data_IF_199032436606
#
_entry.id   IF_199032436606
#
_cell.length_a   1.000
_cell.length_b   1.000
_cell.length_c   1.000
_cell.angle_alpha   90.00
_cell.angle_beta   90.00
_cell.angle_gamma   90.00
#
_symmetry.space_group_name_H-M   'P 1'
#
loop_
_entity.id
_entity.type
_entity.pdbx_description
1 polymer ?
#
# COMPACT_ATOMS: atom_id res chain seq x y z
N UNK A 1 -4.22 57.28 -0.95
CA UNK A 1 -4.98 56.02 -1.53
C UNK A 1 -4.64 56.35 -2.95
N UNK A 2 -3.62 55.56 -3.28
CA UNK A 2 -3.55 54.39 -4.45
C UNK A 2 -4.40 54.76 -5.74
N UNK A 3 -3.56 54.19 -7.30
CA UNK A 3 -2.60 53.42 -7.44
C UNK A 3 -2.44 53.84 -8.99
N UNK A 4 -0.87 53.65 -9.37
CA UNK A 4 -0.94 53.21 -10.36
C UNK A 4 0.33 51.45 -10.77
N UNK A 5 0.63 50.89 -11.78
CA UNK A 5 -0.30 50.39 -12.70
C UNK A 5 -0.31 48.92 -13.28
N UNK A 6 -0.88 48.21 -13.85
CA UNK A 6 -1.07 47.11 -14.45
C UNK A 6 0.20 45.91 -14.77
N UNK A 7 -0.38 45.11 -14.85
CA UNK A 7 0.18 43.94 -13.73
C UNK A 7 1.14 43.23 -15.37
N UNK A 8 2.01 43.41 -15.88
CA UNK A 8 3.09 42.60 -16.27
C UNK A 8 2.49 41.03 -16.62
N UNK A 9 1.64 40.45 -17.55
CA UNK A 9 1.83 39.30 -18.27
C UNK A 9 3.00 38.38 -18.08
N UNK A 10 3.74 37.59 -17.06
CA UNK A 10 4.83 37.01 -17.24
C UNK A 10 3.93 35.68 -17.78
N UNK A 11 3.82 34.98 -18.90
CA UNK A 11 4.06 34.15 -19.21
C UNK A 11 4.91 33.10 -18.79
N UNK A 12 4.90 31.94 -17.97
CA UNK A 12 5.79 31.00 -17.40
C UNK A 12 5.56 29.85 -19.14
N UNK A 13 6.47 30.08 -19.79
CA UNK A 13 6.75 29.08 -20.71
C UNK A 13 7.45 27.88 -19.64
N UNK A 14 7.26 26.84 -20.19
CA UNK A 14 7.08 25.16 -19.53
C UNK A 14 8.50 24.96 -19.31
N UNK A 15 8.30 24.58 -17.75
CA UNK A 15 9.76 23.68 -17.57
C UNK A 15 10.25 22.76 -18.34
N UNK A 16 11.77 22.46 -18.57
CA UNK A 16 12.01 21.36 -19.14
C UNK A 16 11.31 19.82 -18.87
N UNK A 17 11.40 18.97 -20.23
CA UNK A 17 11.17 17.60 -19.89
C UNK A 17 12.11 17.17 -18.94
N UNK A 18 11.94 16.98 -17.54
CA UNK A 18 12.50 16.01 -16.88
C UNK A 18 12.21 14.91 -17.74
N UNK A 19 13.51 14.16 -18.34
CA UNK A 19 13.78 12.80 -18.62
C UNK A 19 13.60 12.31 -17.03
N UNK A 20 12.77 11.62 -16.49
CA UNK A 20 13.08 10.35 -15.33
C UNK A 20 14.52 10.12 -15.28
N UNK A 21 14.83 11.07 -14.20
CA UNK A 21 16.19 9.91 -13.51
C UNK A 21 16.41 8.58 -13.80
N UNK A 22 17.21 8.25 -13.69
CA UNK A 22 17.81 6.80 -14.02
C UNK A 22 17.40 5.92 -12.46
N UNK A 23 16.89 4.94 -12.31
CA UNK A 23 15.93 5.05 -11.13
C UNK A 23 17.17 4.00 -9.97
N UNK A 24 16.92 4.22 -8.69
CA UNK A 24 17.93 4.58 -7.98
C UNK A 24 18.49 2.86 -7.99
N UNK A 25 19.36 2.43 -7.12
CA UNK A 25 20.03 1.10 -6.79
C UNK A 25 18.97 -0.12 -5.98
N UNK A 26 19.11 1.04 -4.80
CA UNK A 26 17.74 0.77 -3.88
C UNK A 26 16.64 1.96 -3.59
N UNK A 27 15.33 1.29 -4.09
CA UNK A 27 14.66 2.88 -3.90
C UNK A 27 13.00 1.72 -4.09
N UNK A 28 12.60 2.64 -4.00
CA UNK A 28 10.50 2.55 -4.30
C UNK A 28 9.74 3.54 -5.29
N UNK A 29 8.85 2.71 -6.18
CA UNK A 29 7.72 3.71 -6.84
C UNK A 29 6.23 3.55 -6.33
N UNK A 30 5.95 4.47 -5.87
CA UNK A 30 4.41 4.19 -5.79
C UNK A 30 3.12 4.27 -7.23
N UNK A 31 2.57 3.11 -7.02
CA UNK A 31 1.85 2.73 -8.64
C UNK A 31 -0.07 3.19 -7.51
N UNK A 32 -0.32 4.03 -8.06
CA UNK A 32 -1.61 4.16 -7.35
C UNK A 32 -2.33 3.81 -8.61
N UNK A 33 -3.53 2.80 -8.23
CA UNK A 33 -4.20 1.99 -9.17
C UNK A 33 -5.90 2.93 -9.72
N UNK A 34 -6.40 3.55 -7.99
CA UNK A 34 -7.43 4.22 -7.93
C UNK A 34 -7.19 4.61 -7.06
N UNK A 35 -8.23 5.55 -6.11
CA UNK A 35 -8.64 6.28 -5.21
C UNK A 35 -10.07 6.37 -4.59
N UNK A 36 -10.61 6.48 -3.71
CA UNK A 36 -11.99 6.92 -3.32
C UNK A 36 -11.90 8.91 -2.50
N UNK A 37 -12.49 9.43 -2.65
CA UNK A 37 -12.53 10.52 -1.55
C UNK A 37 -13.96 9.79 -0.51
N UNK A 38 -13.36 10.02 0.94
CA UNK A 38 -14.20 9.90 1.53
C UNK A 38 -13.94 11.50 2.69
N UNK A 39 -15.32 11.23 3.58
CA UNK A 39 -15.09 12.16 4.83
C UNK A 39 -13.95 12.03 5.93
N UNK A 40 -13.21 13.30 6.16
CA UNK A 40 -11.87 13.07 6.74
C UNK A 40 -12.36 12.32 8.26
N UNK A 41 -13.58 12.07 8.60
CA UNK A 41 -14.18 11.65 9.74
C UNK A 41 -14.35 10.09 10.05
N UNK A 42 -14.25 9.48 8.50
CA UNK A 42 -14.41 7.96 8.26
C UNK A 42 -12.84 7.82 8.78
N UNK A 43 -11.71 8.29 8.03
CA UNK A 43 -10.48 7.69 8.03
C UNK A 43 -10.01 8.43 9.49
N UNK A 44 -10.15 9.34 10.49
CA UNK A 44 -9.31 9.65 11.35
C UNK A 44 -10.77 10.20 12.73
N UNK A 45 -10.34 9.81 13.94
CA UNK A 45 -11.36 10.59 14.76
C UNK A 45 -11.49 11.71 15.11
N UNK A 46 -12.62 12.29 15.38
CA UNK A 46 -12.24 13.83 15.10
C UNK A 46 -12.05 14.40 13.93
N UNK A 47 -12.29 14.01 12.85
CA UNK A 47 -11.96 14.75 11.05
C UNK A 47 -13.45 15.13 10.70
N UNK A 48 -13.41 16.39 9.97
CA UNK A 48 -14.22 16.80 9.58
C UNK A 48 -15.47 16.14 8.55
N UNK A 49 -16.30 16.21 8.85
CA UNK A 49 -17.38 15.11 7.97
C UNK A 49 -17.65 16.07 6.56
N UNK A 50 -17.63 17.40 6.38
CA UNK A 50 -17.41 17.82 5.06
C UNK A 50 -16.45 17.97 4.03
N UNK A 51 -15.15 18.14 5.00
CA UNK A 51 -14.00 17.62 4.12
C UNK A 51 -13.87 16.28 3.57
N UNK A 52 -13.79 16.39 2.49
CA UNK A 52 -13.17 15.15 1.29
C UNK A 52 -11.85 14.79 1.63
N UNK A 53 -11.01 13.86 2.01
CA UNK A 53 -9.65 13.36 1.78
C UNK A 53 -10.06 11.89 1.01
N UNK A 54 -8.60 12.13 -0.42
CA UNK A 54 -8.36 11.01 -0.87
C UNK A 54 -7.83 9.68 -0.09
N UNK A 55 -8.74 9.05 -0.45
CA UNK A 55 -7.99 7.37 -0.06
C UNK A 55 -7.26 6.74 -1.11
N UNK A 56 -6.32 6.25 -1.51
CA UNK A 56 -5.51 5.67 -2.19
C UNK A 56 -5.41 3.89 -2.12
N UNK A 57 -5.84 2.96 -3.61
CA UNK A 57 -5.39 2.28 -4.09
C UNK A 57 -4.00 2.02 -3.97
N UNK A 58 -2.76 1.70 -3.68
CA UNK A 58 -1.60 1.40 -4.61
C UNK A 58 -0.95 0.03 -4.21
N UNK A 59 -0.13 0.05 -5.23
CA UNK A 59 1.24 -0.79 -5.05
C UNK A 59 2.35 -0.39 -5.20
N UNK A 60 2.98 -0.82 -4.62
CA UNK A 60 4.42 -0.38 -4.13
C UNK A 60 5.65 -1.26 -5.37
N UNK A 61 6.12 -0.80 -5.99
CA UNK A 61 7.23 -1.23 -6.84
C UNK A 61 8.86 -0.66 -6.21
N UNK A 62 9.26 -2.14 -5.77
CA UNK A 62 10.93 -1.82 -4.96
C UNK A 62 12.03 -2.19 -6.07
N UNK A 63 12.67 -1.84 -6.17
CA UNK A 63 13.87 -1.82 -6.59
C UNK A 63 15.00 -2.19 -5.56
N UNK A 64 15.89 -3.45 -6.25
CA UNK A 64 16.88 -3.62 -5.44
C UNK A 64 18.05 -4.12 -6.65
N UNK A 65 19.18 -3.01 -6.51
CA UNK A 65 20.04 -3.66 -7.96
C UNK A 65 19.47 -3.86 -9.13
N UNK A 66 19.47 -5.02 -9.88
CA UNK A 66 18.88 -5.56 -10.87
C UNK A 66 17.74 -6.26 -11.05
N UNK A 67 17.10 -6.60 -9.39
CA UNK A 67 15.59 -7.19 -9.52
C UNK A 67 14.44 -5.72 -9.23
N UNK A 68 13.23 -6.53 -9.43
CA UNK A 68 12.16 -5.93 -8.92
C UNK A 68 11.24 -6.73 -8.02
N UNK A 69 10.73 -6.13 -7.22
CA UNK A 69 9.48 -6.67 -6.10
C UNK A 69 8.19 -6.02 -6.02
N UNK A 70 7.06 -6.19 -6.61
CA UNK A 70 6.06 -4.76 -6.24
C UNK A 70 4.93 -6.05 -4.64
N UNK A 71 5.40 -5.14 -4.29
CA UNK A 71 4.36 -4.95 -2.66
C UNK A 71 3.18 -4.39 -3.10
N UNK A 72 1.96 -5.44 -2.48
CA UNK A 72 0.80 -5.45 -3.14
C UNK A 72 0.50 -5.21 -4.63
N UNK A 73 -0.67 -5.30 -4.83
CA UNK A 73 -1.48 -4.86 -6.30
C UNK A 73 -2.59 -3.94 -6.47
N UNK A 74 -2.62 -3.33 -5.67
CA UNK A 74 -3.83 -2.51 -5.59
C UNK A 74 -5.17 -3.04 -5.97
N UNK A 75 -5.76 -2.18 -7.16
CA UNK A 75 -7.08 -2.60 -8.30
C UNK A 75 -6.43 -3.15 -9.11
N UNK A 76 -7.00 -4.49 -9.57
CA UNK A 76 -6.19 -5.22 -11.17
C UNK A 76 -7.33 -4.82 -12.27
N UNK A 77 -6.55 -5.34 -13.43
CA UNK A 77 -7.81 -5.43 -14.62
C UNK A 77 -9.00 -5.74 -14.05
N UNK A 78 -9.49 -6.84 -13.82
CA UNK A 78 -10.44 -7.70 -13.76
C UNK A 78 -11.45 -6.87 -12.39
N UNK A 79 -10.94 -5.86 -11.74
CA UNK A 79 -11.54 -5.34 -10.69
C UNK A 79 -13.26 -5.24 -10.55
N UNK A 80 -13.96 -4.69 -11.51
CA UNK A 80 -14.72 -4.60 -12.20
C UNK A 80 -16.04 -5.77 -11.89
N UNK A 81 -15.21 -6.92 -12.45
CA UNK A 81 -16.07 -8.57 -12.22
C UNK A 81 -16.28 -8.91 -11.16
N UNK A 82 -14.74 -8.49 -10.83
CA UNK A 82 -14.26 -9.01 -8.99
C UNK A 82 -15.31 -8.62 -8.11
N UNK A 83 -15.32 -6.97 -8.27
CA UNK A 83 -16.41 -5.97 -7.02
C UNK A 83 -18.01 -6.05 -6.81
N UNK A 84 -18.06 -6.80 -8.71
CA UNK A 84 -19.90 -7.59 -8.98
C UNK A 84 -20.07 -8.83 -7.76
N UNK A 85 -18.94 -9.31 -7.55
CA UNK A 85 -18.99 -10.81 -7.24
C UNK A 85 -18.63 -10.61 -5.70
N UNK A 86 -17.94 -10.24 -5.46
CA UNK A 86 -17.24 -10.37 -4.07
C UNK A 86 -18.13 -9.17 -3.38
N UNK A 87 -18.43 -7.75 -3.38
CA UNK A 87 -19.15 -7.02 -2.58
C UNK A 87 -20.24 -6.58 -2.60
N UNK A 88 -21.00 -7.65 -1.55
CA UNK A 88 -22.25 -7.84 -1.38
C UNK A 88 -23.38 -5.66 -1.94
N UNK A 89 -24.38 -6.35 -2.21
CA UNK A 89 -24.78 -4.68 -2.85
C UNK A 89 -24.88 -3.89 -1.77
N UNK A 90 -25.57 -4.08 -0.41
CA UNK A 90 -25.43 -3.23 0.97
C UNK A 90 -24.39 -2.77 1.19
N UNK A 91 -23.35 -3.31 0.89
CA UNK A 91 -22.01 -2.34 1.00
C UNK A 91 -21.51 -1.48 -0.01
N UNK A 92 -22.20 -1.86 -1.13
CA UNK A 92 -21.51 -0.91 -2.26
C UNK A 92 -21.69 0.80 -2.12
N UNK A 93 -22.58 1.45 -1.38
CA UNK A 93 -22.15 2.89 -1.24
C UNK A 93 -21.64 3.18 -0.31
N UNK A 94 -20.43 2.21 0.79
CA UNK A 94 -19.05 2.77 1.46
C UNK A 94 -17.86 2.40 0.64
N UNK A 95 -18.37 1.25 -0.02
CA UNK A 95 -16.90 0.91 -0.23
C UNK A 95 -16.88 0.82 -1.95
N UNK A 96 -16.70 2.06 -2.51
CA UNK A 96 -16.31 2.19 -3.79
C UNK A 96 -14.80 2.69 -4.20
N UNK A 97 -14.81 3.09 -5.10
CA UNK A 97 -13.36 3.47 -5.89
C UNK A 97 -13.53 4.28 -7.07
N UNK A 98 -12.82 4.97 -7.59
CA UNK A 98 -12.80 6.22 -8.42
C UNK A 98 -12.24 5.60 -10.00
N UNK A 99 -13.24 5.99 -11.08
CA UNK A 99 -12.77 5.37 -12.06
C UNK A 99 -12.19 6.82 -13.31
N UNK A 100 -11.58 5.98 -14.30
CA UNK A 100 -10.72 4.53 -14.38
C UNK A 100 -9.69 4.02 -13.63
N UNK A 101 -9.77 2.51 -12.94
CA UNK A 101 -8.55 2.01 -12.73
C UNK A 101 -7.48 1.68 -13.74
N UNK A 102 -6.37 1.77 -13.46
CA UNK A 102 -5.03 2.13 -13.92
C UNK A 102 -4.70 0.84 -13.33
N UNK A 103 -4.63 -0.24 -13.57
CA UNK A 103 -3.67 -1.25 -12.88
C UNK A 103 -2.22 -0.86 -12.78
N UNK A 104 -1.51 -1.69 -11.77
CA UNK A 104 0.49 -2.09 -11.77
C UNK A 104 0.68 -2.43 -12.92
N UNK A 105 -0.04 -3.51 -13.44
CA UNK A 105 0.24 -4.21 -14.15
C UNK A 105 0.51 -3.28 -15.81
N UNK A 106 -0.66 -2.47 -16.17
CA UNK A 106 -0.76 -1.87 -17.08
C UNK A 106 0.07 -0.61 -17.25
N UNK A 107 0.66 -0.03 -15.89
CA UNK A 107 1.36 0.87 -15.80
C UNK A 107 2.53 0.54 -16.32
N UNK A 108 3.05 -0.55 -15.47
CA UNK A 108 4.58 -1.18 -15.91
C UNK A 108 4.81 -1.37 -17.40
N UNK A 109 3.94 -1.75 -17.89
CA UNK A 109 3.89 -2.54 -19.48
C UNK A 109 3.68 -0.58 -20.18
N UNK A 110 3.11 -0.10 -20.26
CA UNK A 110 3.21 1.49 -20.88
C UNK A 110 4.61 2.05 -20.28
N UNK A 111 5.46 1.57 -19.00
CA UNK A 111 6.86 2.01 -19.15
C UNK A 111 7.60 0.87 -19.70
N UNK A 112 7.67 0.20 -20.07
CA UNK A 112 8.19 -0.88 -20.57
C UNK A 112 9.22 -2.16 -20.05
N UNK A 113 8.66 -1.90 -18.67
CA UNK A 113 9.13 -3.11 -17.34
C UNK A 113 9.29 -4.59 -18.15
N UNK A 114 10.35 -4.80 -17.58
CA UNK A 114 10.31 -6.39 -17.71
C UNK A 114 9.05 -7.05 -16.91
N UNK A 115 8.45 -8.33 -16.99
CA UNK A 115 7.84 -9.08 -15.97
C UNK A 115 8.62 -9.20 -14.99
N UNK A 116 7.56 -8.85 -13.86
CA UNK A 116 7.91 -9.04 -12.28
C UNK A 116 8.24 -10.71 -12.02
N UNK A 117 8.75 -11.06 -11.32
CA UNK A 117 9.13 -12.56 -11.00
C UNK A 117 8.62 -12.30 -9.63
N UNK A 118 8.52 -11.26 -8.89
CA UNK A 118 8.49 -11.41 -7.39
C UNK A 118 6.92 -10.45 -7.12
N UNK A 119 5.75 -10.88 -6.35
CA UNK A 119 5.07 -10.16 -5.85
C UNK A 119 5.04 -10.62 -4.29
N UNK A 120 4.41 -9.36 -3.36
CA UNK A 120 4.69 -10.10 -2.15
C UNK A 120 3.23 -9.05 -1.42
N UNK A 121 2.26 -10.11 -1.09
CA UNK A 121 0.92 -9.91 -0.40
C UNK A 121 1.04 -8.85 1.23
N UNK A 122 1.12 -7.55 1.37
CA UNK A 122 1.10 -7.63 2.78
C UNK A 122 -0.50 -8.08 3.37
N UNK A 123 -1.27 -8.65 2.60
CA UNK A 123 -2.53 -9.18 3.17
C UNK A 123 -2.89 -9.67 1.58
N UNK A 124 -4.32 -10.56 2.01
CA UNK A 124 -5.07 -11.06 0.74
C UNK A 124 -6.21 -10.00 1.08
N UNK A 125 -6.65 -8.87 1.74
CA UNK A 125 -7.93 -7.99 1.61
C UNK A 125 -8.20 -7.72 -0.34
N UNK A 126 -9.45 -7.82 -0.90
CA UNK A 126 -9.60 -7.49 -2.39
C UNK A 126 -9.16 -6.33 -2.75
N UNK A 127 -8.80 -5.11 -1.95
CA UNK A 127 -8.06 -3.99 -2.52
C UNK A 127 -6.43 -4.02 -2.65
N UNK A 128 -5.77 -5.25 -1.99
CA UNK A 128 -4.41 -5.19 -1.88
C UNK A 128 -4.01 -6.63 -2.69
N UNK A 129 -4.99 -7.42 -2.87
CA UNK A 129 -4.97 -8.57 -3.75
C UNK A 129 -5.46 -8.72 -5.23
N UNK A 130 -6.46 -7.19 -5.37
CA UNK A 130 -7.15 -7.09 -6.62
C UNK A 130 -5.91 -7.11 -7.98
N UNK A 131 -4.86 -7.00 -7.90
CA UNK A 131 -4.28 -7.26 -8.90
C UNK A 131 -3.13 -8.41 -9.50
N UNK A 132 -3.69 -9.61 -8.03
CA UNK A 132 -2.80 -10.57 -8.28
C UNK A 132 -2.70 -11.38 -9.65
N UNK A 133 -4.09 -11.85 -10.40
CA UNK A 133 -4.19 -12.15 -11.47
C UNK A 133 -3.43 -11.42 -12.79
N UNK A 134 -2.99 -9.75 -12.68
CA UNK A 134 -2.38 -9.86 -13.57
C UNK A 134 -0.83 -9.71 -13.63
N UNK A 135 -0.50 -10.68 -13.03
CA UNK A 135 1.09 -11.20 -12.70
C UNK A 135 1.11 -12.58 -13.01
N UNK A 136 0.75 -13.47 -13.68
CA UNK A 136 0.84 -15.07 -13.47
C UNK A 136 2.50 -15.69 -14.01
N UNK A 137 3.36 -14.59 -13.96
CA UNK A 137 5.20 -15.18 -14.19
C UNK A 137 5.51 -14.78 -12.71
N UNK A 138 5.02 -14.28 -11.82
CA UNK A 138 5.50 -13.93 -10.33
C UNK A 138 4.92 -14.94 -9.38
N UNK A 139 5.75 -15.35 -8.54
CA UNK A 139 5.40 -15.80 -7.71
C UNK A 139 5.11 -15.01 -6.55
N UNK A 140 3.82 -15.43 -5.83
CA UNK A 140 3.41 -14.63 -5.06
C UNK A 140 3.39 -14.91 -3.80
N UNK A 141 4.12 -14.05 -2.48
CA UNK A 141 4.65 -14.16 -1.25
C UNK A 141 3.40 -13.99 -0.11
N UNK A 142 3.18 -14.67 0.64
CA UNK A 142 2.07 -14.22 1.50
C UNK A 142 2.46 -15.20 3.12
N UNK A 143 2.22 -14.29 4.08
CA UNK A 143 2.81 -14.90 5.27
C UNK A 143 1.83 -16.28 5.20
N UNK A 144 2.15 -17.42 5.76
CA UNK A 144 1.68 -18.86 6.45
C UNK A 144 0.63 -18.58 6.99
N UNK A 145 0.65 -17.57 7.94
CA UNK A 145 -0.91 -17.49 8.66
C UNK A 145 -1.96 -16.81 8.20
N UNK A 146 -1.50 -16.14 6.82
CA UNK A 146 -2.82 -15.80 5.79
C UNK A 146 -3.32 -16.76 4.95
N UNK A 147 -2.82 -18.15 4.93
CA UNK A 147 -2.80 -18.90 3.67
C UNK A 147 -4.37 -19.36 3.98
N UNK A 148 -4.89 -19.63 5.39
CA UNK A 148 -6.46 -19.98 6.12
C UNK A 148 -7.36 -19.71 5.06
N UNK A 149 -7.14 -17.90 5.18
CA UNK A 149 -8.16 -16.91 4.25
C UNK A 149 -7.83 -17.62 2.72
N UNK A 150 -7.01 -17.61 2.27
CA UNK A 150 -7.23 -18.55 0.44
C UNK A 150 -7.63 -19.67 0.51
N UNK A 151 -7.53 -20.29 1.36
CA UNK A 151 -8.48 -21.81 1.27
C UNK A 151 -9.62 -21.46 1.27
N UNK A 152 -10.58 -20.60 2.31
CA UNK A 152 -11.22 -20.35 2.22
C UNK A 152 -11.39 -18.76 2.36
N UNK A 153 -11.74 -18.08 0.98
CA UNK A 153 -11.99 -16.80 0.58
C UNK A 153 -13.65 -16.65 0.81
N UNK A 154 -13.66 -15.46 1.44
CA UNK A 154 -15.14 -14.56 1.65
C UNK A 154 -15.20 -13.38 1.06
N UNK A 155 -16.34 -12.93 1.15
CA UNK A 155 -16.90 -11.56 0.60
C UNK A 155 -17.34 -10.44 1.41
N UNK A 156 -17.38 -9.32 0.83
CA UNK A 156 -17.14 -7.96 1.34
C UNK A 156 -15.92 -7.02 1.75
N UNK A 157 -16.21 -6.02 1.88
CA UNK A 157 -14.81 -4.96 2.48
C UNK A 157 -13.66 -5.21 3.17
N UNK A 158 -13.80 -6.31 3.93
CA UNK A 158 -12.38 -7.39 4.38
C UNK A 158 -12.28 -9.04 4.13
N UNK A 159 -12.84 -8.82 2.31
CA UNK A 159 -12.97 -10.05 2.03
C UNK A 159 -11.94 -9.93 1.55
N UNK A 160 -11.22 -11.25 1.34
CA UNK A 160 -10.15 -12.21 0.37
C UNK A 160 -11.19 -12.89 -0.63
N UNK A 161 -11.01 -12.61 -1.70
CA UNK A 161 -11.97 -12.57 -2.43
C UNK A 161 -11.53 -13.84 -3.85
N UNK A 162 -12.50 -15.16 -3.52
CA UNK A 162 -12.06 -16.20 -4.68
C UNK A 162 -11.90 -15.65 -5.96
N UNK A 163 -12.76 -14.84 -6.45
CA UNK A 163 -12.70 -14.19 -7.87
C UNK A 163 -11.37 -13.46 -7.96
N UNK A 164 -10.83 -13.47 -6.88
CA UNK A 164 -9.21 -12.44 -6.86
C UNK A 164 -8.04 -13.77 -6.86
N UNK A 165 -7.94 -14.74 -5.75
CA UNK A 165 -7.27 -15.41 -5.50
C UNK A 165 -7.23 -17.22 -5.55
N UNK A 166 -8.14 -17.63 -6.35
CA UNK A 166 -8.47 -18.81 -6.45
C UNK A 166 -8.01 -19.38 -8.14
N UNK A 167 -7.30 -18.31 -8.59
CA UNK A 167 -7.00 -18.91 -10.24
C UNK A 167 -5.81 -19.71 -9.99
N UNK A 168 -6.00 -20.87 -11.21
CA UNK A 168 -4.47 -21.86 -10.75
C UNK A 168 -3.26 -21.34 -11.51
N UNK A 169 -3.39 -20.25 -12.03
CA UNK A 169 -2.37 -19.61 -12.94
C UNK A 169 -1.52 -18.86 -11.48
N UNK A 170 -1.82 -18.87 -10.55
CA UNK A 170 -1.47 -17.79 -9.60
C UNK A 170 -0.71 -18.80 -8.98
N UNK A 171 0.82 -18.57 -8.39
CA UNK A 171 2.08 -19.55 -8.01
C UNK A 171 2.36 -19.02 -6.67
N UNK A 172 1.27 -19.28 -5.59
CA UNK A 172 1.62 -19.04 -4.30
C UNK A 172 2.91 -19.50 -3.45
N UNK A 173 3.57 -18.68 -3.11
CA UNK A 173 4.94 -18.96 -2.24
C UNK A 173 4.53 -18.65 -0.36
N UNK A 174 4.87 -19.56 0.31
CA UNK A 174 5.04 -18.83 1.87
C UNK A 174 6.18 -18.47 1.97
N UNK A 175 6.13 -16.99 2.94
CA UNK A 175 7.28 -16.23 3.26
C UNK A 175 7.72 -16.79 4.54
N UNK A 176 8.50 -17.73 4.73
CA UNK A 176 9.25 -18.02 6.10
C UNK A 176 10.40 -17.06 6.97
N UNK A 177 9.71 -16.58 7.97
CA UNK A 177 10.40 -15.77 8.44
C UNK A 177 11.16 -16.40 9.65
N UNK A 178 12.41 -15.72 10.12
CA UNK A 178 14.13 -15.96 10.50
C UNK A 178 13.44 -15.27 12.24
N UNK A 179 13.94 -15.96 12.98
CA UNK A 179 13.66 -15.43 14.31
C UNK A 179 15.33 -14.13 14.40
N UNK A 180 15.26 -13.42 13.64
CA UNK A 180 16.08 -12.65 13.57
C UNK A 180 15.22 -11.23 14.34
N UNK A 181 15.65 -10.35 15.00
CA UNK A 181 14.86 -8.93 15.21
C UNK A 181 15.18 -7.92 14.16
N UNK A 182 14.25 -7.15 14.17
CA UNK A 182 14.65 -6.03 13.10
C UNK A 182 13.25 -4.89 13.74
N UNK A 183 14.26 -3.94 13.86
CA UNK A 183 13.43 -2.72 13.93
C UNK A 183 12.02 -3.15 14.83
N UNK A 184 12.67 -3.67 15.93
CA UNK A 184 11.68 -4.03 17.70
C UNK A 184 11.08 -5.32 17.17
N UNK A 185 10.81 -5.79 15.59
CA UNK A 185 10.35 -6.90 15.87
C UNK A 185 10.79 -8.14 16.29
N UNK A 186 10.61 -9.07 16.54
CA UNK A 186 11.17 -10.46 17.31
C UNK A 186 11.46 -11.12 15.95
N UNK A 187 10.64 -11.16 14.68
CA UNK A 187 11.03 -12.10 13.73
C UNK A 187 11.57 -11.29 12.40
N UNK A 188 11.85 -11.50 11.12
CA UNK A 188 11.97 -10.91 9.90
C UNK A 188 12.40 -11.52 8.35
N UNK A 189 12.16 -11.40 7.85
CA UNK A 189 12.50 -11.85 6.31
C UNK A 189 13.60 -10.29 5.81
N UNK A 190 14.85 -10.63 5.60
CA UNK A 190 15.63 -10.02 4.35
C UNK A 190 15.68 -10.57 3.05
N UNK A 191 14.79 -10.01 2.35
CA UNK A 191 14.74 -10.36 0.91
C UNK A 191 16.41 -10.38 0.02
N UNK A 192 16.75 -9.87 0.86
CA UNK A 192 18.33 -9.95 -0.14
C UNK A 192 19.75 -9.79 0.68
N UNK A 193 19.41 -9.62 2.18
CA UNK A 193 20.67 -10.26 3.20
C UNK A 193 21.41 -9.38 3.40
N UNK A 194 21.33 -8.06 3.00
CA UNK A 194 21.79 -6.68 3.55
C UNK A 194 21.35 -5.66 4.15
N UNK A 195 20.14 -5.97 4.72
CA UNK A 195 19.25 -4.88 5.40
C UNK A 195 18.20 -3.77 5.00
N UNK A 196 18.56 -4.13 3.32
CA UNK A 196 17.72 -2.95 2.67
C UNK A 196 16.49 -3.41 2.54
N UNK A 197 15.75 -4.18 2.49
CA UNK A 197 14.21 -4.58 2.10
C UNK A 197 13.81 -5.62 2.69
N UNK A 198 13.26 -5.33 3.86
CA UNK A 198 13.05 -6.35 5.71
C UNK A 198 11.67 -6.23 5.67
N UNK A 199 11.37 -7.36 5.42
CA UNK A 199 9.43 -7.55 5.67
C UNK A 199 10.10 -7.91 7.95
N UNK A 200 8.60 -7.55 7.92
CA UNK A 200 7.98 -8.15 9.53
C UNK A 200 7.05 -8.47 9.54
N UNK A 201 6.97 -9.54 10.17
CA UNK A 201 4.52 -9.44 10.88
C UNK A 201 4.46 -8.45 11.07
N UNK A 202 3.61 -8.27 11.28
CA UNK A 202 2.67 -7.15 11.62
C UNK A 202 0.83 -7.57 11.83
N UNK A 203 0.55 -8.50 12.54
CA UNK A 203 -0.56 -9.74 12.69
C UNK A 203 -1.56 -8.83 13.49
N UNK A 204 -2.87 -8.82 13.08
CA UNK A 204 -3.96 -8.22 13.41
C UNK A 204 -5.01 -7.99 12.67
N UNK A 205 -4.89 -6.96 11.87
CA UNK A 205 -5.68 -6.69 10.97
C UNK A 205 -6.03 -8.24 10.20
N UNK A 206 -5.13 -8.62 9.57
CA UNK A 206 -5.65 -10.11 9.12
C UNK A 206 -4.27 -11.07 9.99
N UNK A 207 -4.42 -12.25 10.01
CA UNK A 207 -3.91 -13.01 10.64
C UNK A 207 -2.15 -13.07 10.06
N UNK A 208 -2.28 -12.90 8.96
CA UNK A 208 -0.50 -12.91 8.42
C UNK A 208 -0.64 -11.60 8.11
N UNK A 209 -0.92 -10.21 8.48
CA UNK A 209 -0.70 -9.23 8.13
C UNK A 209 0.79 -8.83 8.08
N UNK A 210 1.96 -8.02 7.27
CA UNK A 210 3.01 -8.32 7.55
C UNK A 210 3.18 -6.30 6.65
N UNK A 211 4.39 -5.88 7.26
CA UNK A 211 4.67 -5.01 7.15
C UNK A 211 6.47 -5.11 6.26
N UNK A 212 6.80 -3.76 5.56
CA UNK A 212 8.11 -3.98 4.57
C UNK A 212 8.87 -2.60 4.92
N UNK A 213 9.97 -2.79 5.49
CA UNK A 213 10.91 -1.22 5.70
C UNK A 213 11.83 -1.43 3.69
N UNK A 214 11.99 -0.17 3.86
CA UNK A 214 13.12 -0.17 2.70
C UNK A 214 14.15 0.94 2.81
N UNK A 215 15.37 0.80 3.17
CA UNK A 215 15.98 1.58 3.41
C UNK A 215 16.92 1.69 1.88
N UNK A 216 16.46 3.00 1.28
CA UNK A 216 16.80 3.70 0.10
C UNK A 216 18.38 3.91 -0.15
N UNK A 217 18.67 4.80 -1.40
CA UNK A 217 20.58 5.21 -1.44
C UNK A 217 21.19 6.02 -0.78
N UNK A 218 19.89 7.32 -0.17
CA UNK A 218 19.99 8.37 0.63
C UNK A 218 20.07 7.71 1.65
N UNK A 219 20.29 6.33 2.31
CA UNK A 219 20.05 5.98 3.64
C UNK A 219 18.54 6.20 4.43
N UNK A 220 17.51 6.82 3.81
CA UNK A 220 16.68 7.10 4.65
C UNK A 220 15.81 5.71 4.64
N UNK A 221 15.61 5.52 5.75
CA UNK A 221 14.54 4.49 5.34
C UNK A 221 12.86 4.57 5.87
N UNK A 222 11.88 3.59 4.97
CA UNK A 222 10.72 3.57 4.65
C UNK A 222 9.63 2.34 5.43
N UNK A 223 8.45 2.81 5.62
CA UNK A 223 7.96 2.02 6.40
C UNK A 223 6.59 1.79 5.93
N UNK A 224 6.27 0.58 5.41
CA UNK A 224 5.02 0.47 4.77
C UNK A 224 4.69 -0.54 5.11
N UNK A 225 3.08 -0.14 6.28
CA UNK A 225 2.63 -0.89 7.35
C UNK A 225 1.44 -1.80 6.76
N UNK A 226 0.66 -2.00 5.84
CA UNK A 226 -0.12 -1.74 4.90
C UNK A 226 -1.51 -1.34 5.84
N UNK A 227 -2.51 -2.54 6.51
CA UNK A 227 -3.42 -1.54 6.95
C UNK A 227 -3.64 -2.01 8.53
N UNK A 228 -2.56 -1.91 9.03
CA UNK A 228 -2.59 -1.69 10.28
C UNK A 228 -2.98 -0.62 11.08
N UNK A 229 -2.67 0.56 9.86
CA UNK A 229 -3.01 1.91 10.10
C UNK A 229 -3.62 2.33 8.72
N UNK A 230 -4.93 2.79 8.53
CA UNK A 230 -4.94 3.84 7.21
C UNK A 230 -4.59 4.74 6.85
N UNK A 231 -4.23 5.57 7.64
CA UNK A 231 -3.63 6.98 7.46
C UNK A 231 -2.87 7.32 8.69
N UNK A 232 -1.43 8.00 8.72
CA UNK A 232 -0.55 8.99 9.36
C UNK A 232 -1.50 9.45 10.59
N UNK A 233 -2.35 10.46 10.14
CA UNK A 233 -2.87 11.00 11.08
C UNK A 233 -4.03 10.33 11.76
N UNK A 234 -4.23 9.26 11.76
CA UNK A 234 -5.04 8.10 12.34
C UNK A 234 -3.92 7.52 13.78
N UNK A 235 -2.77 6.86 12.93
CA UNK A 235 -1.71 6.62 13.53
C UNK A 235 -0.98 7.24 14.83
N UNK A 236 -0.47 8.96 14.14
CA UNK A 236 -0.26 10.00 15.26
C UNK A 236 -1.41 10.15 16.53
N UNK A 237 -2.76 9.70 16.09
CA UNK A 237 -3.51 9.67 17.34
C UNK A 237 -3.79 8.59 18.11
N UNK A 238 -3.47 7.44 17.34
CA UNK A 238 -3.14 6.28 18.36
C UNK A 238 -4.07 5.27 18.32
N UNK A 239 -5.01 5.36 16.67
CA UNK A 239 -6.33 5.01 16.86
C UNK A 239 -6.12 4.49 15.00
N UNK A 240 -6.17 2.88 15.01
CA UNK A 240 -6.02 2.16 13.64
C UNK A 240 -6.44 3.09 12.33
N UNK A 241 -7.94 3.42 12.86
CA UNK A 241 -8.92 3.55 11.82
C UNK A 241 -10.40 3.99 12.37
N UNK A 242 -11.28 4.71 11.95
CA UNK A 242 -12.92 5.11 12.51
C UNK A 242 -12.97 3.48 13.14
N UNK A 243 -13.61 3.85 14.11
CA UNK A 243 -14.26 2.07 14.80
C UNK A 243 -15.22 1.29 14.58
N UNK A 244 -15.76 1.93 13.10
CA UNK A 244 -16.74 1.31 12.49
C UNK A 244 -15.92 0.47 11.60
N UNK A 245 -14.86 1.00 11.09
CA UNK A 245 -14.45 0.17 10.18
C UNK A 245 -13.54 -0.91 10.76
N UNK A 246 -12.63 -0.61 11.63
CA UNK A 246 -11.76 -1.69 12.44
C UNK A 246 -12.50 -2.76 12.55
N UNK A 247 -13.52 -2.32 13.38
CA UNK A 247 -14.63 -4.03 13.22
C UNK A 247 -14.97 -4.54 12.61
N UNK A 248 -14.76 -4.29 10.95
CA UNK A 248 -15.69 -4.65 10.03
C UNK A 248 -14.76 -5.29 9.43
N UNK A 249 -13.39 -4.92 9.16
CA UNK A 249 -12.16 -4.96 8.36
C UNK A 249 -11.19 -5.66 8.91
N UNK A 250 -11.07 -5.78 10.37
CA UNK A 250 -9.76 -6.28 11.12
C UNK A 250 -10.23 -7.81 12.12
N UNK A 251 -9.40 -8.52 11.72
CA UNK A 251 -9.09 -9.84 12.42
C UNK A 251 -9.60 -10.04 14.02
N UNK A 252 -8.50 -8.94 14.43
CA UNK A 252 -8.29 -9.00 15.94
C UNK A 252 -8.10 -7.71 16.26
N UNK A 253 -8.64 -6.86 16.90
CA UNK A 253 -8.58 -5.70 17.42
C UNK A 253 -7.96 -5.09 18.21
N UNK A 254 -7.48 -6.32 19.28
CA UNK A 254 -6.52 -5.89 20.08
C UNK A 254 -5.11 -5.69 20.04
N UNK A 255 -4.61 -6.96 19.10
CA UNK A 255 -3.56 -7.41 18.41
C UNK A 255 -3.18 -6.18 16.94
N UNK A 256 -4.32 -5.61 16.25
CA UNK A 256 -4.22 -4.58 15.13
C UNK A 256 -3.15 -3.19 16.10
N UNK A 257 -4.32 -2.94 17.25
CA UNK A 257 -3.74 -2.04 18.38
C UNK A 257 -2.44 -2.31 18.73
N UNK A 258 -1.52 -3.27 18.92
CA UNK A 258 -0.78 -3.11 19.42
C UNK A 258 0.36 -3.71 18.28
N UNK A 259 0.14 -4.04 17.47
CA UNK A 259 0.96 -3.02 16.01
C UNK A 259 1.06 -1.97 15.73
N UNK A 260 0.02 -1.62 15.78
CA UNK A 260 0.12 -0.02 15.62
C UNK A 260 0.66 1.03 16.93
N UNK A 261 1.08 0.40 18.45
CA UNK A 261 1.50 1.13 19.15
C UNK A 261 2.94 1.13 19.07
N UNK A 262 3.38 -0.24 18.52
CA UNK A 262 4.80 -0.51 17.85
C UNK A 262 5.33 0.44 16.78
N UNK A 263 4.37 0.98 16.15
CA UNK A 263 4.53 1.56 14.73
C UNK A 263 5.23 2.84 15.07
N UNK A 264 4.04 3.56 16.44
CA UNK A 264 4.00 4.90 16.95
C UNK A 264 5.48 4.90 17.70
N UNK A 265 5.53 3.61 18.36
CA UNK A 265 7.16 3.80 19.35
C UNK A 265 7.97 3.97 18.65
N UNK A 266 8.35 2.95 17.42
CA UNK A 266 9.37 3.29 16.45
C UNK A 266 9.73 4.77 15.72
N UNK A 267 7.96 5.38 15.38
CA UNK A 267 8.57 6.78 14.59
C UNK A 267 8.63 7.58 16.19
N UNK A 268 8.46 7.61 17.28
CA UNK A 268 8.98 8.36 18.40
C UNK A 268 10.44 8.03 18.65
N UNK A 269 11.36 7.00 18.85
CA UNK A 269 12.48 6.32 18.54
C UNK A 269 13.36 7.10 17.05
N UNK A 270 12.78 7.11 16.04
CA UNK A 270 13.35 7.30 14.86
C UNK A 270 12.70 8.87 14.24
N UNK A 271 13.07 9.70 14.40
CA UNK A 271 12.10 11.12 13.57
C UNK A 271 12.29 10.95 11.94
N UNK A 272 13.44 10.08 11.33
CA UNK A 272 13.50 10.32 10.35
C UNK A 272 13.02 9.01 8.97
N UNK A 273 12.33 8.09 9.75
CA UNK A 273 11.80 7.08 9.56
C UNK A 273 10.67 7.10 9.14
N UNK A 274 9.95 7.07 7.57
CA UNK A 274 9.05 7.41 7.17
C UNK A 274 8.04 6.38 7.22
N UNK A 275 7.07 6.63 7.57
CA UNK A 275 5.88 5.26 7.88
C UNK A 275 4.76 5.93 6.50
N UNK A 276 4.40 5.16 5.53
CA UNK A 276 3.67 4.70 4.52
C UNK A 276 2.47 3.59 4.81
N UNK A 277 1.23 4.80 5.01
CA UNK A 277 0.15 3.62 5.43
C UNK A 277 -0.52 3.43 4.18
N UNK A 278 -1.25 2.44 3.88
CA UNK A 278 -1.49 1.69 2.20
C UNK A 278 -2.56 3.05 1.59
N UNK A 279 -3.17 3.70 2.39
CA UNK A 279 -4.70 4.33 2.30
C UNK A 279 -4.09 6.07 2.50
N UNK A 280 -3.28 6.30 2.63
CA UNK A 280 -2.60 7.53 2.96
C UNK A 280 -2.53 8.29 1.92
N UNK A 281 -3.64 8.78 1.05
CA UNK A 281 -3.01 10.24 -0.25
C UNK A 281 -2.05 11.23 0.27
N UNK A 282 -2.51 11.58 1.53
CA UNK A 282 -1.51 12.82 1.55
C UNK A 282 0.38 12.56 1.57
N UNK A 283 0.52 11.57 2.48
CA UNK A 283 2.01 10.79 2.68
C UNK A 283 2.44 10.51 1.22
N UNK A 284 1.65 9.66 0.16
CA UNK A 284 1.73 9.49 -0.69
C UNK A 284 2.08 10.62 -2.37
N UNK A 285 1.37 11.61 -1.91
CA UNK A 285 1.23 12.67 -3.10
C UNK A 285 2.76 13.19 -2.48
N UNK A 286 3.02 13.71 -1.32
CA UNK A 286 4.14 13.81 -1.01
C UNK A 286 5.44 13.56 -1.81
N UNK A 287 5.27 12.22 -1.79
CA UNK A 287 6.75 10.92 -2.41
C UNK A 287 6.01 11.13 -4.22
N UNK A 288 5.10 11.36 -4.57
CA UNK A 288 5.03 11.18 -5.71
C UNK A 288 5.25 9.85 -6.66
N UNK A 289 4.21 9.59 -7.82
CA UNK A 289 3.69 8.16 -7.83
C UNK A 289 4.75 7.58 -9.15
N UNK A 290 4.90 6.74 -9.72
CA UNK A 290 5.33 5.93 -10.64
C UNK A 290 5.12 6.48 -11.77
N UNK A 291 6.24 6.90 -12.81
CA UNK A 291 7.74 6.35 -12.85
C UNK A 291 8.66 7.39 -12.01
N UNK A 292 7.90 7.94 -11.32
CA UNK A 292 8.84 8.66 -10.42
C UNK A 292 9.50 7.77 -8.97
N UNK A 293 10.77 7.78 -8.77
CA UNK A 293 11.23 7.33 -7.73
C UNK A 293 11.85 7.63 -6.72
N UNK A 294 11.29 7.11 -5.41
CA UNK A 294 12.22 7.14 -4.23
C UNK A 294 13.22 6.68 -3.93
N UNK A 295 14.34 7.44 -3.41
CA UNK A 295 16.05 7.27 -3.47
C UNK A 295 16.36 7.60 -1.99
#
# INVERSE_FOLDING_TARGET
MHAPPAGRHVGHAAGPDRFPAAPPKVGFAIIKTSQVAVPQALLVPGGDITRQVNSNFSAFLVKHHDDYLLFDTGLGEQIDAQYQQGMPLWWRPFFTYDKPVVSARTQLDRAGMPPLQRVILSHSHWDHAGGVQDFPEARIGIAAAERPRLRAPSTGPGGTWASQVDADTIRWEDLAFQPVPFMGYPESLDLYQDGSVVLVPMPGHTPGSLGLFVTTDSGRRYFFIGDAAWTLAALRQGEPKFWVAGKLVDGDAPRTQASLDKVRALMLADPDLVVIPAHDSTVQDALGYFPAWVR
#
